data_IF_290698049055
#
_entry.id   IF_290698049055
#
_cell.length_a   1.000
_cell.length_b   1.000
_cell.length_c   1.000
_cell.angle_alpha   90.00
_cell.angle_beta   90.00
_cell.angle_gamma   90.00
#
_symmetry.space_group_name_H-M   'P 1'
#
loop_
_entity.id
_entity.type
_entity.pdbx_description
1 polymer ?
#
# COMPACT_ATOMS: atom_id res chain seq x y z
N UNK A 1 -6.67 -20.49 -13.27
CA UNK A 1 -5.82 -19.91 -13.17
C UNK A 1 -5.68 -19.56 -11.66
N UNK A 2 -4.92 -19.36 -11.01
CA UNK A 2 -4.50 -19.28 -9.77
C UNK A 2 -4.11 -17.68 -9.74
N UNK A 3 -4.70 -16.77 -9.16
CA UNK A 3 -4.43 -14.99 -8.74
C UNK A 3 -4.00 -15.41 -7.41
N UNK A 4 -2.58 -15.10 -7.42
CA UNK A 4 -1.77 -14.88 -6.37
C UNK A 4 -1.98 -13.38 -6.33
N UNK A 5 -2.37 -12.72 -5.38
CA UNK A 5 -2.15 -11.53 -4.70
C UNK A 5 -0.90 -11.08 -5.04
N UNK A 6 -0.69 -9.92 -5.51
CA UNK A 6 0.75 -9.02 -5.30
C UNK A 6 1.37 -8.93 -4.04
N UNK A 7 2.21 -9.22 -3.47
CA UNK A 7 2.51 -9.28 -2.23
C UNK A 7 3.18 -7.79 -1.69
N UNK A 8 2.77 -7.19 -0.66
CA UNK A 8 3.00 -5.66 -0.30
C UNK A 8 4.44 -5.33 0.09
N UNK A 9 5.18 -4.77 -0.77
CA UNK A 9 6.20 -4.09 -0.15
C UNK A 9 6.32 -2.61 0.29
N UNK A 10 5.93 -2.20 1.14
CA UNK A 10 6.15 -0.87 1.98
C UNK A 10 6.22 -1.23 3.70
N UNK A 11 7.05 -0.47 3.94
CA UNK A 11 6.81 -0.28 5.51
C UNK A 11 5.45 0.23 6.46
N UNK A 12 5.19 -0.20 7.03
CA UNK A 12 2.98 0.18 7.51
C UNK A 12 3.18 1.67 7.51
N UNK A 13 3.82 1.88 8.13
CA UNK A 13 3.84 3.60 8.63
C UNK A 13 4.07 4.34 6.93
N UNK A 14 4.58 4.68 5.95
CA UNK A 14 4.39 5.18 4.80
C UNK A 14 3.32 4.57 4.12
N UNK A 15 2.61 3.17 4.14
CA UNK A 15 1.15 3.13 3.98
C UNK A 15 0.26 3.74 4.61
N UNK A 16 0.32 4.07 6.10
CA UNK A 16 -0.53 4.61 6.95
C UNK A 16 -0.72 6.24 7.06
N UNK A 17 0.82 7.18 6.42
CA UNK A 17 0.75 8.27 6.22
C UNK A 17 0.03 8.70 5.00
N UNK A 18 -0.38 7.63 3.95
CA UNK A 18 -0.81 7.76 2.38
C UNK A 18 -2.32 7.93 2.57
N UNK A 19 -2.68 6.57 3.55
CA UNK A 19 -4.27 6.45 3.84
C UNK A 19 -4.59 7.48 4.62
N UNK A 20 -3.85 7.99 5.56
CA UNK A 20 -4.39 9.42 6.15
C UNK A 20 -4.31 10.26 5.19
N UNK A 21 -3.62 10.58 4.89
CA UNK A 21 -3.51 12.22 4.23
C UNK A 21 -4.08 12.56 2.87
N UNK A 22 -3.81 11.35 1.81
CA UNK A 22 -4.90 11.34 0.65
C UNK A 22 -6.65 11.90 1.17
N UNK A 23 -6.73 10.88 2.16
CA UNK A 23 -8.31 11.12 2.29
C UNK A 23 -8.42 12.24 2.71
N UNK A 24 -7.73 13.14 3.64
CA UNK A 24 -7.66 14.56 4.13
C UNK A 24 -7.95 15.43 3.33
N UNK A 25 -6.70 15.40 2.15
CA UNK A 25 -6.69 15.96 1.51
C UNK A 25 -8.16 15.94 -0.08
N UNK A 26 -8.51 14.47 -0.18
CA UNK A 26 -9.76 14.95 -0.91
C UNK A 26 -11.29 15.38 -0.29
N UNK A 27 -10.99 15.41 1.04
CA UNK A 27 -12.33 15.82 2.11
C UNK A 27 -12.49 17.15 2.28
N UNK A 28 -10.47 18.27 2.49
CA UNK A 28 -10.61 19.39 2.44
C UNK A 28 -10.51 20.07 1.13
N UNK A 29 -10.59 19.18 0.21
CA UNK A 29 -10.82 20.02 -1.31
C UNK A 29 -12.13 19.69 -1.36
N UNK A 30 -13.10 18.98 -1.03
CA UNK A 30 -14.32 18.22 -1.56
C UNK A 30 -15.15 19.51 -0.08
N UNK A 31 -14.81 19.96 0.64
CA UNK A 31 -15.28 20.80 1.40
C UNK A 31 -15.19 22.26 1.14
N UNK A 32 -14.56 22.62 0.43
CA UNK A 32 -13.90 23.82 -0.29
C UNK A 32 -15.04 23.54 -1.75
N UNK A 33 -14.95 22.57 -2.67
CA UNK A 33 -16.11 22.82 -3.55
C UNK A 33 -17.44 22.80 -2.79
N UNK A 34 -17.72 22.51 -2.17
CA UNK A 34 -19.06 22.90 -1.45
C UNK A 34 -19.03 23.87 -0.69
N UNK A 35 -18.20 25.09 -0.82
CA UNK A 35 -18.34 26.31 -0.12
C UNK A 35 -18.37 26.39 1.47
N UNK A 36 -17.66 25.11 2.09
CA UNK A 36 -17.80 25.10 3.51
C UNK A 36 -16.37 25.82 3.85
N UNK A 37 -15.27 25.64 3.15
CA UNK A 37 -14.16 26.38 3.71
C UNK A 37 -13.56 27.03 2.18
N UNK A 38 -12.93 28.84 2.36
CA UNK A 38 -12.12 28.87 1.04
C UNK A 38 -10.98 28.90 0.46
N UNK A 39 -10.97 28.20 -0.48
CA UNK A 39 -9.54 27.60 -0.91
C UNK A 39 -9.23 28.50 -2.24
N UNK A 40 -8.12 28.81 -2.52
CA UNK A 40 -7.63 28.80 -4.19
C UNK A 40 -8.04 27.60 -5.08
N UNK A 41 -8.95 27.95 -6.22
CA UNK A 41 -9.05 26.89 -7.32
C UNK A 41 -8.02 26.22 -7.50
N UNK A 42 -6.56 27.15 -7.33
CA UNK A 42 -5.47 25.75 -7.84
C UNK A 42 -4.83 25.00 -6.29
N UNK A 43 -5.30 25.75 -5.31
CA UNK A 43 -4.92 24.41 -3.78
C UNK A 43 -6.18 23.43 -4.01
N UNK A 44 -7.41 23.79 -4.62
CA UNK A 44 -8.31 22.33 -4.64
C UNK A 44 -8.34 21.26 -6.13
N UNK A 45 -7.76 22.18 -6.92
CA UNK A 45 -7.57 21.06 -8.28
C UNK A 45 -5.75 20.60 -7.57
N UNK A 46 -4.93 20.99 -6.97
CA UNK A 46 -3.73 20.01 -6.15
C UNK A 46 -4.26 19.41 -5.68
N UNK A 47 -5.29 19.93 -4.46
CA UNK A 47 -5.66 18.48 -3.16
C UNK A 47 -5.75 17.43 -3.60
N UNK A 48 -7.19 17.49 -4.94
CA UNK A 48 -7.56 16.67 -5.30
C UNK A 48 -6.83 15.82 -6.13
N UNK A 49 -5.75 16.06 -7.04
CA UNK A 49 -4.90 15.51 -7.67
C UNK A 49 -3.70 14.66 -7.01
N UNK A 50 -3.09 15.18 -5.66
CA UNK A 50 -2.24 14.91 -4.98
C UNK A 50 -3.32 13.79 -3.98
N UNK A 51 -3.99 14.42 -3.36
CA UNK A 51 -5.25 13.26 -2.38
C UNK A 51 -5.63 12.01 -3.12
N UNK A 52 -6.35 11.94 -4.30
CA UNK A 52 -6.42 10.71 -5.51
C UNK A 52 -5.03 10.04 -5.47
N UNK A 53 -4.02 10.34 -5.55
CA UNK A 53 -3.02 9.53 -5.91
C UNK A 53 -2.56 8.80 -4.79
N UNK A 54 -2.57 9.96 -3.74
CA UNK A 54 -2.10 9.35 -2.36
C UNK A 54 -2.86 8.19 -1.94
N UNK A 55 -4.38 8.22 -1.52
CA UNK A 55 -5.40 7.51 -1.67
C UNK A 55 -5.03 6.20 -2.40
N UNK A 56 -5.31 6.16 -3.86
CA UNK A 56 -5.21 5.32 -4.50
C UNK A 56 -3.74 4.29 -4.85
N UNK A 57 -2.85 5.18 -4.35
CA UNK A 57 -1.37 4.19 -4.29
C UNK A 57 -1.14 3.74 -2.91
N UNK A 58 -1.81 4.65 -1.54
CA UNK A 58 -2.11 3.80 -0.35
C UNK A 58 -2.68 2.19 -0.42
N UNK A 59 -3.95 2.43 -1.17
CA UNK A 59 -5.17 1.39 -1.47
C UNK A 59 -4.46 0.18 -1.93
N UNK A 60 -3.73 0.23 -3.61
CA UNK A 60 -3.31 -0.41 -4.05
C UNK A 60 -1.89 -1.28 -3.86
N UNK A 61 -1.37 -0.97 -2.84
CA UNK A 61 -0.04 -1.06 -2.44
C UNK A 61 0.90 -1.60 -3.81
N UNK A 62 1.22 -1.18 -5.23
CA UNK A 62 1.98 -0.95 -5.69
C UNK A 62 2.82 0.42 -5.74
N UNK A 63 3.83 0.39 -5.00
CA UNK A 63 4.94 1.44 -4.68
C UNK A 63 4.97 1.51 -6.67
N UNK A 64 5.33 2.43 -7.38
CA UNK A 64 6.10 2.51 -8.75
C UNK A 64 7.50 1.99 -8.45
N UNK A 65 7.96 2.92 -7.12
CA UNK A 65 9.08 2.52 -7.30
C UNK A 65 10.16 1.32 -6.19
N UNK A 66 8.93 0.70 -5.78
CA UNK A 66 9.86 -0.52 -5.61
C UNK A 66 9.71 -1.44 -6.99
N UNK A 67 8.80 -1.71 -7.64
CA UNK A 67 8.93 -1.80 -8.94
C UNK A 67 10.17 -1.33 -10.17
N UNK A 68 10.65 -0.31 -9.48
CA UNK A 68 11.68 0.53 -10.37
C UNK A 68 13.10 0.20 -9.66
N UNK A 69 13.53 -0.10 -8.44
CA UNK A 69 14.23 -0.45 -7.44
C UNK A 69 14.96 -1.82 -7.20
N UNK A 70 13.57 -2.75 -7.39
CA UNK A 70 14.03 -4.43 -7.92
C UNK A 70 14.27 -4.81 -6.46
N UNK A 71 14.55 -4.20 -5.04
CA UNK A 71 14.39 -4.60 -4.05
C UNK A 71 13.71 -5.85 -3.43
N UNK A 72 13.83 -6.57 -3.59
CA UNK A 72 12.41 -7.49 -2.89
C UNK A 72 13.04 -7.49 -1.64
N UNK A 73 12.37 -7.39 -0.12
CA UNK A 73 13.04 -7.36 0.97
C UNK A 73 12.24 -8.65 1.63
N UNK A 74 12.06 -9.84 1.39
CA UNK A 74 11.16 -10.50 1.73
C UNK A 74 11.99 -11.64 2.34
N UNK A 75 12.33 -11.45 3.94
CA UNK A 75 12.55 -12.88 4.64
C UNK A 75 11.27 -13.21 5.19
N UNK A 76 10.25 -14.51 4.48
CA UNK A 76 9.22 -15.36 4.95
C UNK A 76 9.46 -15.55 6.61
N UNK A 77 9.07 -14.92 7.54
CA UNK A 77 8.91 -15.28 8.72
C UNK A 77 7.94 -16.09 8.47
N UNK A 78 7.68 -17.83 7.77
CA UNK A 78 7.30 -19.25 8.01
C UNK A 78 8.41 -20.15 7.54
N UNK A 79 9.34 -19.88 7.91
CA UNK A 79 10.31 -21.13 8.62
C UNK A 79 10.37 -21.43 10.05
N UNK A 80 8.74 -21.93 10.65
CA UNK A 80 9.20 -22.25 12.07
C UNK A 80 8.21 -23.17 12.36
N UNK A 81 7.25 -23.42 10.81
CA UNK A 81 6.28 -24.74 11.69
C UNK A 81 5.75 -25.46 10.17
N UNK A 82 6.80 -25.70 9.41
CA UNK A 82 6.34 -26.86 8.45
C UNK A 82 7.87 -28.03 8.36
N UNK A 83 8.61 -28.18 9.40
CA UNK A 83 9.51 -28.96 9.75
C UNK A 83 9.35 -30.32 10.19
N UNK A 84 7.78 -29.98 10.73
CA UNK A 84 7.71 -31.62 11.51
C UNK A 84 7.17 -32.61 10.72
N UNK A 85 6.62 -32.44 9.29
CA UNK A 85 5.58 -33.14 8.57
C UNK A 85 6.52 -33.97 7.34
N UNK A 86 7.88 -34.27 7.24
CA UNK A 86 8.70 -34.46 6.36
C UNK A 86 10.10 -35.07 6.23
N UNK A 87 10.35 -35.03 7.83
CA UNK A 87 11.44 -36.09 8.04
C UNK A 87 11.11 -37.78 8.44
N UNK A 88 9.96 -37.90 8.89
CA UNK A 88 9.48 -39.60 9.03
C UNK A 88 8.93 -40.25 8.22
N UNK A 89 8.70 -40.43 7.04
CA UNK A 89 8.25 -40.54 5.31
C UNK A 89 9.49 -40.84 4.86
N UNK A 90 10.68 -41.05 4.61
CA UNK A 90 11.42 -41.11 3.76
C UNK A 90 13.07 -41.81 4.48
N UNK A 91 12.83 -42.87 5.72
CA UNK A 91 14.07 -44.02 5.88
C UNK A 91 14.06 -45.59 5.85
N UNK A 92 14.12 -45.97 4.45
CA UNK A 92 14.05 -47.54 4.56
C UNK A 92 15.47 -47.76 4.98
N UNK A 93 14.89 -48.79 5.67
CA UNK A 93 16.24 -49.97 6.27
C UNK A 93 15.69 -51.32 6.55
#
# INVERSE_FOLDING_TARGET
MRFYPPEKNVGGWDRLLRLIVGPILLIGSAAAILGVIVLSPILVALGVIVGATLTVTGLTQKCPLNNLLGLNTYKSRRTAESETEQENIERPA
#
